data_IF_154352713325
#
_entry.id   IF_154352713325
#
_cell.length_a   1.000
_cell.length_b   1.000
_cell.length_c   1.000
_cell.angle_alpha   90.00
_cell.angle_beta   90.00
_cell.angle_gamma   90.00
#
_symmetry.space_group_name_H-M   'P 1'
#
loop_
_entity.id
_entity.type
_entity.pdbx_description
1 polymer ?
#
# COMPACT_ATOMS: atom_id res chain seq x y z
N UNK A 1 -2.69 -16.67 -22.67
CA UNK A 1 -3.56 -15.60 -21.53
C UNK A 1 -2.42 -14.70 -21.33
N UNK A 2 -2.53 -13.73 -21.08
CA UNK A 2 -1.82 -12.79 -20.11
C UNK A 2 -2.00 -12.00 -19.02
N UNK A 3 -1.25 -11.78 -18.13
CA UNK A 3 -1.58 -11.45 -17.11
C UNK A 3 -1.18 -9.82 -16.82
N UNK A 4 -1.49 -9.21 -16.27
CA UNK A 4 -0.96 -7.57 -15.84
C UNK A 4 -0.35 -7.70 -14.40
N UNK A 5 0.10 -6.72 -14.56
CA UNK A 5 1.00 -6.95 -13.09
C UNK A 5 0.99 -5.42 -12.60
N UNK A 6 0.28 -4.38 -11.83
CA UNK A 6 0.22 -3.28 -10.88
C UNK A 6 1.51 -3.14 -9.62
N UNK A 7 2.66 -2.26 -10.19
CA UNK A 7 3.26 -2.30 -8.73
C UNK A 7 3.26 -1.31 -8.24
N UNK A 8 3.07 -1.08 -7.13
CA UNK A 8 2.42 0.04 -6.70
C UNK A 8 4.12 0.41 -4.89
N UNK A 9 4.40 1.48 -4.74
CA UNK A 9 5.27 1.85 -3.80
C UNK A 9 4.69 2.48 -2.27
N UNK A 10 4.78 1.40 -1.68
CA UNK A 10 3.94 2.01 -0.23
C UNK A 10 3.56 3.56 -0.10
N UNK A 11 2.87 4.05 0.57
CA UNK A 11 2.53 5.85 1.00
C UNK A 11 3.30 6.27 1.56
N UNK A 12 3.92 7.56 1.58
CA UNK A 12 4.64 8.44 2.37
C UNK A 12 4.33 7.72 4.29
N UNK A 13 5.41 7.50 4.56
CA UNK A 13 5.88 7.39 6.02
C UNK A 13 6.27 8.25 6.82
N UNK A 14 5.70 8.57 8.46
CA UNK A 14 6.13 9.52 8.97
C UNK A 14 7.14 9.28 9.84
N UNK A 15 8.02 10.45 9.48
CA UNK A 15 9.70 10.42 9.34
C UNK A 15 10.39 12.04 9.72
N UNK A 16 9.83 12.33 10.26
CA UNK A 16 10.09 13.74 10.72
C UNK A 16 11.69 14.39 10.99
N UNK A 17 12.35 13.06 11.16
CA UNK A 17 13.78 13.27 11.68
C UNK A 17 14.66 12.32 10.51
N UNK A 18 13.99 12.40 9.04
CA UNK A 18 14.64 11.73 7.85
C UNK A 18 15.59 10.43 8.02
N UNK A 19 15.16 9.67 9.28
CA UNK A 19 15.69 8.87 9.51
C UNK A 19 15.51 7.78 8.13
N UNK A 20 16.60 7.05 7.48
CA UNK A 20 17.02 6.10 6.69
C UNK A 20 16.73 4.81 7.66
N UNK A 21 15.42 4.37 7.66
CA UNK A 21 14.82 3.09 8.35
C UNK A 21 14.53 1.38 7.74
N UNK A 22 14.69 1.73 6.51
CA UNK A 22 15.36 0.11 5.99
C UNK A 22 14.43 -0.95 6.26
N UNK A 23 14.43 -1.85 6.75
CA UNK A 23 13.38 -3.18 7.17
C UNK A 23 13.25 -3.03 8.46
N UNK A 24 13.89 -1.88 9.30
CA UNK A 24 13.44 -1.96 10.49
C UNK A 24 11.51 -1.99 10.82
N UNK A 25 11.12 -2.28 11.86
CA UNK A 25 9.44 -2.31 12.39
C UNK A 25 9.38 -1.30 12.95
N UNK A 26 7.70 -1.09 13.10
CA UNK A 26 7.39 0.50 13.49
C UNK A 26 6.88 1.57 12.77
N UNK A 27 7.53 1.55 11.46
CA UNK A 27 7.24 2.76 10.63
C UNK A 27 6.10 2.91 9.77
N UNK A 28 5.00 3.69 10.05
CA UNK A 28 3.93 3.47 9.87
C UNK A 28 3.59 4.82 8.87
N UNK A 29 2.53 4.43 8.03
CA UNK A 29 2.24 5.75 6.89
C UNK A 29 1.69 7.34 7.85
N UNK A 30 2.20 7.91 7.26
CA UNK A 30 1.80 9.51 7.85
C UNK A 30 0.20 9.47 7.64
N UNK A 31 -0.61 10.57 8.06
CA UNK A 31 -2.11 11.00 7.57
C UNK A 31 -2.31 11.43 5.99
N UNK A 32 -0.86 11.67 5.34
CA UNK A 32 -0.74 11.56 4.10
C UNK A 32 -0.82 10.73 3.09
N UNK A 33 0.11 9.57 3.84
CA UNK A 33 0.34 8.42 3.44
C UNK A 33 -0.98 7.21 3.28
N UNK A 34 -1.87 7.81 4.30
CA UNK A 34 -2.85 7.00 4.39
C UNK A 34 -4.20 7.41 3.53
N UNK A 35 -3.80 8.95 3.27
CA UNK A 35 -4.74 9.23 2.22
C UNK A 35 -3.92 8.98 1.25
N UNK A 36 -2.87 8.81 0.84
CA UNK A 36 -2.32 8.24 -0.77
C UNK A 36 -3.01 6.78 -0.97
N UNK A 37 -2.67 5.45 0.17
CA UNK A 37 -3.18 4.68 0.24
C UNK A 37 -4.51 4.52 -0.70
N UNK A 38 -5.54 5.27 0.12
CA UNK A 38 -6.65 5.65 0.14
C UNK A 38 -7.17 5.78 -1.54
N UNK A 39 -6.21 6.85 -1.85
CA UNK A 39 -6.29 7.31 -3.32
C UNK A 39 -6.18 5.95 -4.38
N UNK A 40 -4.97 5.25 -4.16
CA UNK A 40 -4.74 4.01 -5.33
C UNK A 40 -6.04 3.18 -5.04
N UNK A 41 -6.70 2.92 -3.95
CA UNK A 41 -7.70 1.61 -3.55
C UNK A 41 -8.95 2.71 -4.54
N UNK A 42 -9.53 4.03 -4.39
CA UNK A 42 -10.28 4.21 -5.16
C UNK A 42 -9.96 4.60 -6.71
N UNK A 43 -9.18 5.06 -7.02
CA UNK A 43 -8.63 4.24 -8.80
C UNK A 43 -8.05 3.01 -9.06
N UNK A 44 -7.87 2.04 -8.33
CA UNK A 44 -7.64 0.78 -8.52
C UNK A 44 -9.33 -0.51 -9.07
N UNK A 45 -10.52 0.59 -8.57
CA UNK A 45 -11.89 -0.12 -8.39
C UNK A 45 -12.42 -0.37 -9.74
N UNK A 46 -12.07 -0.09 -11.11
CA UNK A 46 -12.02 -0.32 -12.01
C UNK A 46 -11.15 -1.55 -12.61
N UNK A 47 -9.93 -1.83 -12.01
CA UNK A 47 -9.09 -3.58 -11.99
C UNK A 47 -9.73 -4.56 -11.99
N UNK A 48 -9.29 -5.45 -12.79
CA UNK A 48 -9.78 -6.57 -12.19
C UNK A 48 -8.71 -7.63 -11.51
N UNK A 49 -8.51 -7.30 -10.12
CA UNK A 49 -7.43 -7.68 -9.54
C UNK A 49 -7.61 -9.40 -8.82
N UNK A 50 -6.94 -10.34 -8.91
CA UNK A 50 -6.62 -11.40 -8.54
C UNK A 50 -6.35 -11.84 -7.38
N UNK A 51 -5.62 -10.83 -7.29
CA UNK A 51 -4.39 -10.77 -6.01
C UNK A 51 -3.65 -9.91 -5.74
N UNK A 52 -3.30 -9.54 -4.54
CA UNK A 52 -2.77 -8.85 -3.68
C UNK A 52 -1.63 -9.73 -3.36
N UNK A 53 0.09 -8.62 -3.43
CA UNK A 53 1.20 -9.51 -2.49
C UNK A 53 1.87 -8.28 -2.05
N UNK A 54 2.07 -7.89 -0.79
CA UNK A 54 2.36 -7.07 0.09
C UNK A 54 3.91 -7.52 0.78
N UNK A 55 4.56 -6.53 0.68
CA UNK A 55 5.98 -6.94 1.70
C UNK A 55 4.79 -6.78 3.36
N UNK A 56 5.67 -8.18 4.14
CA UNK A 56 5.44 -8.32 5.32
C UNK A 56 5.40 -6.76 6.38
N UNK A 57 6.05 -5.91 6.02
CA UNK A 57 6.65 -4.42 6.59
C UNK A 57 4.94 -3.52 6.29
N UNK A 58 4.85 -3.10 7.84
CA UNK A 58 3.87 -1.89 8.16
C UNK A 58 3.48 -1.43 7.09
N UNK A 59 4.28 -0.63 7.10
CA UNK A 59 3.67 0.57 5.67
C UNK A 59 3.51 -0.14 4.55
N UNK A 60 3.64 -1.59 3.86
CA UNK A 60 3.17 -1.88 2.88
C UNK A 60 2.17 -2.59 2.86
N UNK A 61 2.06 -2.79 4.06
CA UNK A 61 0.40 -3.50 4.49
C UNK A 61 -0.79 -2.48 4.73
N UNK A 62 -0.36 -1.36 5.48
CA UNK A 62 -1.64 -0.60 5.29
C UNK A 62 -1.85 0.50 3.90
N UNK A 63 -0.77 0.00 2.99
CA UNK A 63 -1.00 0.55 2.14
C UNK A 63 -1.67 -0.27 0.86
N UNK A 64 -1.54 -1.42 1.24
CA UNK A 64 -2.27 -2.46 0.71
C UNK A 64 -3.91 -2.61 1.60
N UNK A 65 -3.83 -2.62 2.48
CA UNK A 65 -4.98 -2.58 2.95
C UNK A 65 -6.24 -2.31 2.33
N UNK A 66 -6.45 -1.05 2.29
CA UNK A 66 -7.67 -0.67 1.43
C UNK A 66 -8.62 -0.70 0.24
N UNK A 67 -6.93 -1.39 -0.84
CA UNK A 67 -6.99 -1.68 -1.90
C UNK A 67 -7.71 -3.53 -1.47
N UNK A 68 -6.96 -4.04 -0.70
CA UNK A 68 -7.51 -5.65 -0.26
C UNK A 68 -9.04 -5.59 0.04
N UNK A 69 -9.48 -4.13 0.74
CA UNK A 69 -10.71 -4.42 1.15
C UNK A 69 -11.39 -3.64 0.09
N UNK A 70 -11.17 -3.22 -0.91
CA UNK A 70 -12.12 -2.23 -1.96
C UNK A 70 -12.18 -3.80 -3.15
N UNK A 71 -11.10 -4.99 -2.91
CA UNK A 71 -11.37 -5.37 -3.83
C UNK A 71 -11.96 -7.08 -3.22
N UNK A 72 -12.07 -7.07 -1.78
CA UNK A 72 -12.80 -8.59 -1.31
C UNK A 72 -11.20 -9.41 -1.09
N UNK A 73 -10.26 -8.97 -1.17
CA UNK A 73 -9.29 -9.62 -1.32
C UNK A 73 -8.36 -9.72 0.44
N UNK A 74 -9.07 -9.50 1.45
CA UNK A 74 -8.31 -9.70 2.44
C UNK A 74 -8.30 -10.29 3.40
#
# INVERSE_FOLDING_TARGET
MSSTVHVVRHGEVHNPESILYGRQPGWRLSERGIAMAQAVADWSKELSLGAIHASPLERAQQTASPIALTHKLD
#
